data_IF_598023815166
#
_entry.id   IF_598023815166
#
_cell.length_a   1.000
_cell.length_b   1.000
_cell.length_c   1.000
_cell.angle_alpha   90.00
_cell.angle_beta   90.00
_cell.angle_gamma   90.00
#
_symmetry.space_group_name_H-M   'P 1'
#
loop_
_entity.id
_entity.type
_entity.pdbx_description
1 polymer ?
#
# COMPACT_ATOMS: atom_id res chain seq x y z
N UNK A 1 8.85 -16.31 -7.61
CA UNK A 1 7.53 -17.11 -7.49
C UNK A 1 7.51 -16.12 -5.92
N UNK A 2 7.95 -16.19 -4.97
CA UNK A 2 7.47 -15.55 -3.40
C UNK A 2 7.22 -14.42 -3.59
N UNK A 3 8.42 -13.65 -4.52
CA UNK A 3 8.18 -11.94 -4.41
C UNK A 3 6.72 -12.00 -4.89
N UNK A 4 6.33 -12.11 -6.27
CA UNK A 4 5.53 -11.81 -7.10
C UNK A 4 3.93 -12.41 -6.66
N UNK A 5 4.22 -13.57 -5.50
CA UNK A 5 2.97 -14.24 -4.91
C UNK A 5 2.50 -12.70 -4.04
N UNK A 6 3.39 -12.39 -3.17
CA UNK A 6 2.88 -11.33 -2.33
C UNK A 6 2.39 -9.81 -2.71
N UNK A 7 3.38 -9.63 -4.00
CA UNK A 7 3.34 -8.78 -4.79
C UNK A 7 1.50 -8.75 -5.26
N UNK A 8 1.35 -9.92 -5.51
CA UNK A 8 -0.25 -9.71 -6.35
C UNK A 8 -1.46 -9.96 -4.84
N UNK A 9 -1.01 -10.73 -3.85
CA UNK A 9 -1.81 -10.74 -3.04
C UNK A 9 -2.16 -9.28 -2.41
N UNK A 10 -0.98 -8.16 -2.27
CA UNK A 10 -1.14 -7.19 -1.87
C UNK A 10 -2.44 -6.28 -2.42
N UNK A 11 -2.16 -6.62 -4.01
CA UNK A 11 -3.01 -5.49 -4.99
C UNK A 11 -4.54 -6.67 -4.31
N UNK A 12 -5.17 -7.29 -4.29
CA UNK A 12 -5.68 -8.70 -4.08
C UNK A 12 -6.85 -7.85 -3.22
N UNK A 13 -6.00 -7.92 -2.18
CA UNK A 13 -6.63 -7.61 -0.32
C UNK A 13 -6.74 -5.71 -0.64
N UNK A 14 -5.82 -4.96 -1.25
CA UNK A 14 -6.12 -3.31 -1.72
C UNK A 14 -7.46 -3.43 -2.32
N UNK A 15 -7.62 -3.89 -2.99
CA UNK A 15 -8.62 -3.13 -4.35
C UNK A 15 -10.01 -4.08 -3.85
N UNK A 16 -9.78 -4.95 -3.11
CA UNK A 16 -10.98 -6.06 -2.29
C UNK A 16 -11.46 -5.71 -1.01
N UNK A 17 -10.77 -4.83 -0.02
CA UNK A 17 -11.12 -4.20 0.78
C UNK A 17 -11.79 -3.19 0.94
N UNK A 18 -11.33 -2.68 0.33
CA UNK A 18 -12.21 -1.63 -0.27
C UNK A 18 -14.02 -1.13 -0.49
N UNK A 19 -13.87 -2.76 -0.87
CA UNK A 19 -15.66 -3.24 -0.80
C UNK A 19 -16.06 -3.01 0.34
N UNK A 20 -15.15 -3.35 1.72
CA UNK A 20 -15.88 -3.82 3.08
C UNK A 20 -15.33 -2.55 3.71
N UNK A 21 -14.66 -1.67 3.31
CA UNK A 21 -14.20 -0.47 4.35
C UNK A 21 -14.13 0.75 3.22
N UNK A 22 -13.75 2.34 4.28
CA UNK A 22 -13.74 3.20 3.79
C UNK A 22 -12.24 3.52 2.72
N UNK A 23 -11.98 4.05 1.41
CA UNK A 23 -10.72 4.39 0.74
C UNK A 23 -9.96 5.72 1.89
N UNK A 24 -10.51 6.32 2.31
CA UNK A 24 -9.49 6.82 3.40
C UNK A 24 -9.13 6.35 4.58
N UNK A 25 -9.60 4.99 5.17
CA UNK A 25 -9.50 4.57 6.16
C UNK A 25 -8.10 3.42 5.10
N UNK A 26 -8.64 2.31 4.28
CA UNK A 26 -7.97 1.55 3.71
C UNK A 26 -6.37 2.41 3.60
N UNK A 27 -6.08 3.13 2.84
CA UNK A 27 -5.11 3.78 2.71
C UNK A 27 -4.22 3.95 3.85
N UNK A 28 -4.32 4.47 4.98
CA UNK A 28 -3.91 4.50 6.10
C UNK A 28 -3.35 3.08 6.72
N UNK A 29 -4.25 2.06 6.80
CA UNK A 29 -3.68 0.79 7.15
C UNK A 29 -2.99 0.36 6.03
N UNK A 30 -3.00 0.88 4.65
CA UNK A 30 -1.95 -0.14 3.93
C UNK A 30 -0.25 1.10 3.57
N UNK A 31 -0.63 1.90 4.57
CA UNK A 31 0.23 3.05 4.68
C UNK A 31 1.34 2.56 5.77
N UNK A 32 0.79 1.39 7.18
CA UNK A 32 1.50 0.87 7.57
C UNK A 32 2.53 -0.25 7.15
N UNK A 33 2.82 -0.50 5.73
CA UNK A 33 3.83 -1.26 5.09
C UNK A 33 5.12 -0.94 5.65
N UNK A 34 5.56 0.27 5.80
CA UNK A 34 6.99 0.66 6.10
C UNK A 34 7.20 0.10 7.42
N UNK A 35 6.16 0.21 8.44
CA UNK A 35 6.42 -0.66 9.82
C UNK A 35 6.59 -1.91 9.60
N UNK A 36 5.90 -3.10 8.80
CA UNK A 36 5.70 -4.27 8.27
C UNK A 36 7.29 -4.63 7.55
N UNK A 37 8.03 -3.77 6.82
CA UNK A 37 8.81 -3.63 6.65
C UNK A 37 10.42 -3.46 7.40
N UNK A 38 10.63 -2.59 8.18
CA UNK A 38 11.47 -2.67 8.95
C UNK A 38 11.64 -3.57 10.64
N UNK A 39 9.93 -3.97 10.54
CA UNK A 39 9.82 -5.35 11.26
C UNK A 39 10.60 -6.36 11.30
N UNK A 40 10.03 -6.80 9.61
CA UNK A 40 10.82 -7.77 8.87
C UNK A 40 12.13 -7.56 8.15
N UNK A 41 12.57 -6.45 8.04
CA UNK A 41 14.03 -6.45 7.86
C UNK A 41 14.68 -6.79 9.08
N UNK A 42 14.80 -6.25 10.53
CA UNK A 42 15.12 -6.67 11.85
C UNK A 42 15.29 -8.18 11.88
N UNK A 43 14.44 -9.34 11.70
CA UNK A 43 14.26 -10.76 11.66
C UNK A 43 14.96 -11.26 10.20
N UNK A 44 14.96 -10.57 9.08
CA UNK A 44 14.98 -11.03 7.45
C UNK A 44 15.95 -10.76 7.65
N UNK A 45 16.58 -9.80 7.50
CA UNK A 45 17.87 -8.65 7.03
C UNK A 45 18.79 -9.12 8.03
N UNK A 46 18.63 -9.27 9.10
CA UNK A 46 19.50 -8.85 10.53
C UNK A 46 19.83 -7.06 10.67
N UNK A 47 18.76 -6.48 10.21
CA UNK A 47 19.04 -5.32 10.21
C UNK A 47 18.71 -4.55 11.96
N UNK A 48 19.43 -3.67 12.61
CA UNK A 48 18.86 -2.98 13.52
C UNK A 48 18.18 -2.42 13.66
N UNK A 49 17.20 -2.16 14.59
CA UNK A 49 16.94 -1.58 14.95
C UNK A 49 16.80 -0.28 16.10
N UNK A 50 17.25 1.17 15.46
CA UNK A 50 17.59 1.90 16.08
C UNK A 50 16.21 2.82 16.87
N UNK A 51 16.92 3.70 17.81
CA UNK A 51 15.60 3.78 18.47
C UNK A 51 14.73 4.94 17.59
N UNK A 52 15.41 5.69 16.85
CA UNK A 52 14.31 6.77 16.28
C UNK A 52 12.98 5.68 15.29
N UNK A 53 13.77 4.39 14.99
CA UNK A 53 12.60 3.35 14.35
C UNK A 53 11.87 2.43 15.26
N UNK A 54 12.20 2.14 16.44
CA UNK A 54 11.56 1.67 17.34
C UNK A 54 10.35 2.87 17.94
N UNK A 55 10.99 4.22 17.98
CA UNK A 55 9.81 5.26 18.19
C UNK A 55 8.60 5.23 17.23
N UNK A 56 9.45 5.36 16.10
CA UNK A 56 8.40 5.50 14.43
C UNK A 56 7.16 4.90 14.27
N UNK A 57 7.63 2.96 14.78
CA UNK A 57 6.86 2.05 15.00
C UNK A 57 5.84 2.04 15.73
N UNK A 58 6.56 2.92 17.25
CA UNK A 58 5.12 2.99 18.05
C UNK A 58 3.76 4.33 17.66
N UNK A 59 4.51 5.07 17.13
CA UNK A 59 3.66 6.37 16.57
C UNK A 59 2.62 5.79 15.56
N UNK A 60 3.10 5.11 14.55
CA UNK A 60 2.61 4.39 13.41
C UNK A 60 1.87 3.34 14.16
N UNK A 61 2.32 2.60 14.78
CA UNK A 61 0.96 1.75 15.61
C UNK A 61 -0.11 2.95 16.54
N UNK A 62 -0.14 3.42 17.02
CA UNK A 62 -0.40 4.27 17.38
C UNK A 62 -1.73 5.00 17.03
N UNK A 63 -1.31 5.41 15.55
CA UNK A 63 -2.13 5.75 14.34
C UNK A 63 -3.00 4.74 13.96
N UNK A 64 -2.80 3.34 13.43
CA UNK A 64 -3.69 2.66 13.18
C UNK A 64 -4.71 2.46 14.31
N UNK A 65 -4.45 2.54 15.46
CA UNK A 65 -5.27 2.09 16.64
C UNK A 65 -6.10 3.50 17.40
N UNK A 66 -5.96 4.87 16.31
CA UNK A 66 -6.81 5.58 16.46
C UNK A 66 -7.56 5.19 15.57
N UNK A 67 -7.61 5.01 13.83
CA UNK A 67 -8.34 4.50 13.14
C UNK A 67 -9.39 3.76 13.56
N UNK A 68 -8.75 2.52 14.19
CA UNK A 68 -9.96 0.93 14.63
C UNK A 68 -10.54 2.03 15.55
N UNK A 69 -10.33 2.71 16.78
CA UNK A 69 -11.13 3.56 17.44
C UNK A 69 -12.10 4.26 16.96
N UNK A 70 -12.29 5.11 15.80
CA UNK A 70 -13.04 5.18 14.87
C UNK A 70 -14.32 4.53 14.27
N UNK A 71 -15.60 4.87 14.99
CA UNK A 71 -16.49 4.35 14.21
C UNK A 71 -17.28 5.34 13.67
N UNK A 72 -17.34 5.24 12.74
CA UNK A 72 -18.21 6.60 11.78
C UNK A 72 -19.57 5.51 12.17
N UNK A 73 -20.69 6.39 12.13
CA UNK A 73 -22.21 5.69 12.32
C UNK A 73 -22.49 5.28 10.59
N UNK A 74 -21.85 5.67 9.73
CA UNK A 74 -21.35 5.31 8.17
C UNK A 74 -20.93 4.21 7.91
N UNK A 75 -20.09 3.30 8.76
CA UNK A 75 -18.68 1.34 8.71
C UNK A 75 -20.15 0.77 8.18
N UNK A 76 -20.01 -0.12 7.14
CA UNK A 76 -20.70 -1.37 7.11
C UNK A 76 -20.05 -2.04 8.09
N UNK A 77 -21.64 -3.04 8.34
CA UNK A 77 -20.93 -3.97 9.70
C UNK A 77 -19.84 -5.07 9.12
N UNK A 78 -19.74 -4.93 7.61
CA UNK A 78 -18.27 -5.84 7.25
C UNK A 78 -16.82 -5.19 7.79
N UNK A 79 -16.89 -3.58 7.71
CA UNK A 79 -15.89 -3.04 7.90
C UNK A 79 -14.68 -3.48 8.31
N UNK A 80 -14.58 -4.36 9.75
CA UNK A 80 -13.41 -4.94 9.73
C UNK A 80 -12.61 -6.05 9.61
N UNK A 81 -13.49 -6.25 8.22
CA UNK A 81 -12.95 -7.50 7.59
C UNK A 81 -12.38 -6.67 6.17
N UNK A 82 -12.64 -5.53 6.02
CA UNK A 82 -11.81 -4.56 4.82
C UNK A 82 -11.15 -4.28 5.59
N UNK A 83 -10.75 -3.81 6.67
CA UNK A 83 -9.52 -3.28 7.59
C UNK A 83 -8.59 -4.24 7.92
N UNK A 84 -9.07 -5.09 7.92
CA UNK A 84 -8.39 -6.75 7.78
C UNK A 84 -7.60 -6.79 6.60
N UNK A 85 -8.24 -6.35 5.79
CA UNK A 85 -7.36 -6.79 4.41
C UNK A 85 -6.15 -5.98 3.83
N UNK A 86 -6.46 -4.84 4.08
CA UNK A 86 -6.09 -3.49 4.13
C UNK A 86 -4.78 -3.74 4.89
N UNK A 87 -4.93 -4.25 6.14
CA UNK A 87 -3.99 -4.60 6.92
C UNK A 87 -2.63 -5.94 6.24
N UNK A 88 -3.55 -6.90 5.57
CA UNK A 88 -2.92 -7.85 4.70
C UNK A 88 -1.85 -7.61 3.98
N UNK A 89 -2.81 -6.42 2.93
CA UNK A 89 -2.09 -5.94 1.92
C UNK A 89 -0.66 -5.12 2.10
N UNK A 90 -0.60 -4.43 3.53
CA UNK A 90 0.43 -3.95 4.32
C UNK A 90 1.56 -4.89 4.77
N UNK A 91 1.18 -6.06 4.48
CA UNK A 91 2.00 -6.90 5.39
C UNK A 91 2.68 -7.69 3.97
N UNK A 92 1.67 -8.02 3.50
CA UNK A 92 2.02 -8.38 1.61
C UNK A 92 3.38 -7.68 0.84
N UNK A 93 2.86 -6.37 0.71
CA UNK A 93 3.90 -5.70 -0.13
C UNK A 93 5.07 -5.82 0.68
N UNK A 94 5.08 -5.60 2.07
CA UNK A 94 6.42 -5.15 3.24
C UNK A 94 6.84 -6.85 2.62
N UNK A 95 6.39 -7.85 2.65
CA UNK A 95 7.39 -9.28 2.47
C UNK A 95 7.56 -9.47 0.97
N UNK A 96 6.81 -8.83 0.19
CA UNK A 96 7.41 -8.43 -1.18
C UNK A 96 8.45 -7.55 -1.12
N UNK A 97 8.33 -6.25 -0.56
CA UNK A 97 9.82 -5.42 -0.58
C UNK A 97 11.06 -6.21 0.45
N UNK A 98 10.69 -6.91 1.30
CA UNK A 98 12.03 -7.00 1.80
C UNK A 98 12.76 -8.59 1.05
N UNK A 99 12.06 -9.45 0.20
CA UNK A 99 12.63 -10.46 -0.56
C UNK A 99 13.37 -10.18 -1.72
N UNK A 100 12.66 -8.54 -1.95
CA UNK A 100 13.24 -8.20 -3.60
C UNK A 100 14.39 -7.49 -3.07
N UNK A 101 14.88 -6.53 -1.74
CA UNK A 101 15.89 -6.00 -1.38
C UNK A 101 16.91 -7.02 -1.35
N UNK A 102 16.41 -8.14 -0.59
CA UNK A 102 17.59 -9.23 -0.70
C UNK A 102 17.65 -10.28 -1.56
N UNK A 103 17.04 -10.12 -3.03
CA UNK A 103 17.87 -10.65 -3.80
C UNK A 103 18.62 -9.80 -4.84
N UNK A 104 17.95 -8.26 -4.96
CA UNK A 104 19.07 -7.60 -5.44
C UNK A 104 20.33 -6.89 -4.76
N UNK A 105 20.37 -7.41 -3.25
CA UNK A 105 21.23 -7.39 -2.90
C UNK A 105 22.52 -8.71 -2.98
N UNK A 106 22.18 -9.56 -3.01
CA UNK A 106 22.69 -10.85 -4.41
C UNK A 106 23.11 -10.37 -5.48
N UNK A 107 22.66 -9.84 -6.11
CA UNK A 107 22.73 -9.29 -7.59
C UNK A 107 22.01 -10.72 -8.19
N UNK A 108 21.06 -10.88 -8.12
CA UNK A 108 20.72 -12.46 -8.95
C UNK A 108 19.33 -11.73 -9.68
N UNK A 109 18.96 -10.53 -9.35
CA UNK A 109 18.01 -10.01 -10.74
C UNK A 109 18.37 -8.31 -10.44
N UNK A 110 18.11 -8.00 -11.99
CA UNK A 110 17.73 -6.37 -12.15
C UNK A 110 16.77 -5.75 -11.48
N UNK A 111 16.35 -4.61 -11.29
CA UNK A 111 15.21 -4.09 -11.35
C UNK A 111 14.27 -4.24 -11.91
N UNK A 112 14.18 -4.62 -13.50
CA UNK A 112 13.33 -3.99 -14.37
C UNK A 112 13.01 -6.03 -14.59
N UNK A 113 13.75 -6.96 -14.38
CA UNK A 113 13.70 -8.07 -14.04
C UNK A 113 12.65 -8.30 -13.08
N UNK A 114 12.99 -8.14 -11.64
CA UNK A 114 11.97 -8.04 -10.66
C UNK A 114 10.57 -7.43 -10.78
N UNK A 115 10.79 -6.70 -11.63
CA UNK A 115 9.08 -6.33 -11.88
C UNK A 115 8.28 -7.12 -12.62
N UNK A 116 9.25 -7.40 -13.68
CA UNK A 116 8.32 -8.43 -14.89
C UNK A 116 8.07 -9.44 -14.06
N UNK A 117 8.49 -10.08 -13.18
CA UNK A 117 8.57 -11.33 -12.50
C UNK A 117 7.17 -10.84 -11.46
N UNK A 118 7.04 -9.52 -10.70
CA UNK A 118 6.01 -9.45 -9.87
C UNK A 118 4.44 -9.80 -10.51
N UNK A 119 4.95 -8.86 -11.75
CA UNK A 119 3.74 -9.03 -12.29
C UNK A 119 3.22 -9.96 -13.22
N UNK A 120 3.86 -10.93 -13.64
CA UNK A 120 3.44 -11.69 -14.03
C UNK A 120 2.93 -12.95 -13.56
N UNK A 121 3.42 -13.38 -12.20
CA UNK A 121 3.24 -13.86 -11.24
C UNK A 121 2.11 -13.67 -10.62
N UNK A 122 1.41 -12.33 -10.36
CA UNK A 122 0.48 -11.57 -10.29
C UNK A 122 -0.65 -11.67 -10.98
N UNK A 123 -0.50 -12.03 -12.26
CA UNK A 123 -1.52 -12.04 -13.35
C UNK A 123 -2.60 -13.38 -13.20
N UNK A 124 -2.09 -14.46 -12.93
CA UNK A 124 -2.86 -15.90 -12.74
C UNK A 124 -3.70 -15.83 -11.73
N UNK A 125 -2.79 -15.11 -10.53
CA UNK A 125 -3.38 -15.03 -9.24
C UNK A 125 -4.73 -14.08 -8.68
N UNK A 126 -4.58 -12.74 -9.59
CA UNK A 126 -5.36 -11.69 -9.55
C UNK A 126 -6.26 -12.30 -10.29
N UNK A 127 -6.17 -12.79 -11.82
CA UNK A 127 -7.64 -13.31 -12.96
C UNK A 127 -8.08 -14.05 -12.00
N UNK A 128 -7.53 -15.75 -11.65
CA UNK A 128 -7.92 -16.45 -10.67
C UNK A 128 -9.33 -16.16 -9.57
N UNK A 129 -9.09 -14.82 -8.85
CA UNK A 129 -9.30 -14.28 -7.96
C UNK A 129 -10.62 -14.06 -8.08
N UNK A 130 -10.35 -12.97 -9.59
CA UNK A 130 -11.62 -12.15 -10.29
C UNK A 130 -12.95 -13.54 -10.70
N UNK A 131 -11.93 -14.31 -10.95
CA UNK A 131 -13.02 -15.41 -11.70
C UNK A 131 -14.12 -15.97 -10.99
N UNK A 132 -13.22 -16.80 -9.42
CA UNK A 132 -13.46 -17.29 -8.21
C UNK A 132 -14.82 -16.34 -7.87
N UNK A 133 -14.21 -15.07 -7.26
CA UNK A 133 -15.07 -14.33 -6.82
C UNK A 133 -15.86 -12.94 -7.09
N UNK A 134 -15.53 -12.70 -8.13
CA UNK A 134 -16.92 -12.20 -8.96
C UNK A 134 -17.35 -12.81 -9.96
N UNK A 135 -16.79 -13.82 -10.37
CA UNK A 135 -17.59 -14.42 -11.50
C UNK A 135 -16.90 -14.35 -12.96
N UNK A 136 -17.06 -14.75 -14.20
CA UNK A 136 -16.82 -14.48 -15.66
C UNK A 136 -17.26 -13.23 -15.80
N UNK A 137 -16.61 -12.11 -15.67
CA UNK A 137 -17.34 -10.73 -16.18
C UNK A 137 -18.42 -10.70 -17.36
N UNK A 138 -19.68 -9.84 -17.56
CA UNK A 138 -20.59 -9.84 -18.42
C UNK A 138 -19.93 -8.39 -18.75
N UNK A 139 -18.39 -8.67 -19.90
CA UNK A 139 -17.73 -7.35 -20.23
C UNK A 139 -18.81 -6.25 -21.09
N UNK A 140 -19.81 -5.52 -20.49
CA UNK A 140 -20.10 -4.32 -20.95
C UNK A 140 -18.92 -2.73 -21.35
N UNK A 141 -18.66 -3.37 -22.37
CA UNK A 141 -18.08 -2.09 -23.46
C UNK A 141 -18.23 -0.68 -22.56
N UNK A 142 -18.77 0.31 -21.64
CA UNK A 142 -18.98 1.55 -21.20
C UNK A 142 -17.86 2.30 -21.51
N UNK A 143 -18.24 3.43 -21.71
CA UNK A 143 -17.04 4.71 -22.07
C UNK A 143 -16.32 5.07 -20.89
N UNK A 144 -16.89 4.88 -19.73
CA UNK A 144 -16.99 5.28 -17.95
C UNK A 144 -15.37 4.02 -17.58
N UNK A 145 -15.84 2.75 -17.95
CA UNK A 145 -15.06 1.76 -17.74
C UNK A 145 -13.70 1.63 -18.28
N UNK A 146 -13.80 2.20 -19.83
CA UNK A 146 -12.55 2.10 -20.39
C UNK A 146 -11.51 3.09 -19.76
N UNK A 147 -12.49 4.83 -19.91
CA UNK A 147 -11.84 5.63 -19.31
C UNK A 147 -11.09 4.74 -18.39
N UNK A 148 -11.64 4.85 -17.21
CA UNK A 148 -11.25 4.25 -15.46
C UNK A 148 -10.02 3.67 -15.70
N UNK A 149 -10.13 1.92 -16.93
CA UNK A 149 -8.67 1.42 -16.92
C UNK A 149 -7.76 1.98 -17.31
N UNK A 150 -7.97 2.94 -18.63
CA UNK A 150 -6.84 3.71 -19.14
C UNK A 150 -6.52 4.41 -18.19
N UNK A 151 -7.06 5.23 -17.23
CA UNK A 151 -6.19 6.21 -16.34
C UNK A 151 -5.47 5.40 -15.54
N UNK A 152 -5.81 3.97 -15.00
CA UNK A 152 -5.26 3.30 -14.24
C UNK A 152 -3.86 2.45 -14.71
N UNK A 153 -3.92 2.08 -15.95
CA UNK A 153 -2.94 1.60 -16.86
C UNK A 153 -1.82 2.71 -17.43
N UNK A 154 -2.39 4.09 -17.73
CA UNK A 154 -1.35 4.79 -18.43
C UNK A 154 -1.19 6.14 -17.47
N UNK A 155 -1.65 6.57 -16.94
CA UNK A 155 -1.31 7.77 -15.59
C UNK A 155 -0.70 6.99 -14.23
N UNK A 156 -1.65 5.72 -13.75
CA UNK A 156 -1.35 5.21 -12.26
C UNK A 156 0.07 4.73 -12.78
N UNK A 157 -0.14 3.59 -13.39
CA UNK A 157 0.90 2.42 -13.28
C UNK A 157 2.27 2.90 -14.55
N UNK A 158 1.69 3.05 -15.88
CA UNK A 158 2.81 3.65 -16.68
C UNK A 158 3.74 4.90 -16.58
N UNK A 159 2.94 6.34 -16.01
CA UNK A 159 3.67 7.43 -16.08
C UNK A 159 4.13 7.32 -14.73
N UNK A 160 3.06 7.12 -13.45
CA UNK A 160 3.96 7.42 -12.47
C UNK A 160 4.95 6.81 -12.21
N UNK A 161 5.30 5.42 -12.22
CA UNK A 161 6.49 4.34 -12.28
C UNK A 161 7.41 5.21 -13.44
N UNK A 162 7.80 5.46 -14.43
CA UNK A 162 8.07 6.55 -15.05
C UNK A 162 9.10 7.50 -14.66
N UNK A 163 7.96 8.24 -13.70
CA UNK A 163 8.24 9.14 -13.15
C UNK A 163 9.35 9.37 -11.87
N UNK A 164 9.02 8.12 -11.33
CA UNK A 164 10.02 7.63 -10.09
C UNK A 164 10.94 7.25 -10.30
N UNK A 165 11.19 6.42 -11.39
CA UNK A 165 12.43 6.05 -11.85
C UNK A 165 13.45 7.03 -12.34
N UNK A 166 12.59 8.36 -13.01
CA UNK A 166 13.37 9.05 -13.77
C UNK A 166 13.92 9.91 -12.09
N UNK A 167 13.28 10.39 -11.37
CA UNK A 167 13.00 10.73 -10.34
C UNK A 167 14.63 10.06 -9.32
N UNK A 168 13.91 9.16 -8.90
CA UNK A 168 15.46 7.95 -8.52
C UNK A 168 16.76 7.87 -9.17
N UNK A 169 16.98 8.55 -10.18
CA UNK A 169 17.89 8.62 -11.16
C UNK A 169 18.69 9.81 -10.78
N UNK A 170 18.42 10.98 -10.21
CA UNK A 170 18.29 12.65 -10.14
C UNK A 170 18.47 12.77 -8.99
N UNK A 171 17.59 12.53 -8.17
CA UNK A 171 17.62 12.53 -6.62
C UNK A 171 17.95 11.80 -5.54
N UNK A 172 18.64 12.10 -4.58
CA UNK A 172 18.66 11.50 -3.59
C UNK A 172 17.95 10.52 -2.58
N UNK A 173 17.58 9.57 -2.71
CA UNK A 173 16.38 8.22 -2.18
C UNK A 173 16.11 8.60 -0.93
N UNK A 174 16.32 10.06 -0.15
CA UNK A 174 15.86 10.51 1.39
C UNK A 174 14.99 11.63 1.08
N UNK A 175 14.85 12.19 -0.85
CA UNK A 175 14.50 13.22 -0.93
C UNK A 175 12.99 12.69 -1.44
N UNK A 176 13.34 11.70 -2.30
CA UNK A 176 12.22 11.05 -3.14
C UNK A 176 11.17 10.20 -1.50
N UNK A 177 11.65 9.32 -0.91
CA UNK A 177 10.85 8.82 0.24
C UNK A 177 10.10 9.84 1.09
N UNK A 178 10.60 11.11 0.76
CA UNK A 178 9.66 12.47 1.53
C UNK A 178 8.03 12.63 0.80
N UNK A 179 8.02 12.46 -0.55
CA UNK A 179 7.00 12.24 -1.04
C UNK A 179 5.92 11.48 -0.77
N UNK A 180 6.60 10.21 -0.31
CA UNK A 180 6.23 8.76 -0.02
C UNK A 180 4.84 9.49 1.34
N UNK A 181 5.19 10.09 2.01
CA UNK A 181 4.56 10.78 3.19
C UNK A 181 3.12 11.67 2.86
N UNK A 182 2.98 12.20 1.46
CA UNK A 182 1.46 13.00 1.51
C UNK A 182 0.90 12.09 0.45
N UNK A 183 1.30 10.76 0.41
CA UNK A 183 -0.01 9.76 -0.26
C UNK A 183 -0.84 9.66 0.83
N UNK A 184 -0.60 8.85 2.39
CA UNK A 184 -1.69 8.79 3.10
C UNK A 184 -2.95 10.04 3.33
N UNK A 185 -2.09 11.29 3.35
CA UNK A 185 -2.37 12.67 3.17
C UNK A 185 -3.60 12.88 2.44
N UNK A 186 -3.20 12.73 0.66
CA UNK A 186 -4.05 12.86 -0.33
C UNK A 186 -5.45 11.96 -0.20
N UNK A 187 -5.05 10.15 0.29
CA UNK A 187 -5.77 9.59 0.05
C UNK A 187 -7.01 9.53 1.26
N UNK A 188 -6.85 10.36 2.30
CA UNK A 188 -7.74 10.78 3.40
C UNK A 188 -8.63 12.05 2.61
N UNK A 189 -7.98 12.73 1.97
CA UNK A 189 -8.29 13.88 1.45
C UNK A 189 -9.27 13.67 0.40
N UNK A 190 -8.53 13.01 -0.77
CA UNK A 190 -9.55 12.55 -2.34
C UNK A 190 -10.95 11.61 -1.94
N UNK A 191 -10.45 10.86 -0.11
CA UNK A 191 -11.71 10.07 0.40
C UNK A 191 -13.15 11.20 1.19
N UNK A 192 -12.41 12.47 1.59
CA UNK A 192 -13.42 12.99 1.91
C UNK A 192 -14.07 13.43 0.49
N UNK A 193 -13.38 14.54 0.05
CA UNK A 193 -13.74 15.04 -1.33
C UNK A 193 -14.62 14.54 -2.61
N UNK A 194 -13.98 13.38 -3.15
CA UNK A 194 -14.80 12.41 -4.17
C UNK A 194 -15.57 11.74 -3.71
N UNK A 195 -15.54 10.71 -2.76
CA UNK A 195 -16.58 9.94 -2.03
C UNK A 195 -17.17 10.32 -1.06
N UNK A 196 -17.09 11.46 -0.47
CA UNK A 196 -18.12 12.03 0.92
C UNK A 196 -17.46 11.26 2.01
N UNK A 197 -16.49 10.57 2.08
CA UNK A 197 -16.30 9.94 3.61
C UNK A 197 -15.92 11.10 4.18
N UNK A 198 -16.58 10.74 5.85
CA UNK A 198 -16.35 11.49 6.78
C UNK A 198 -15.28 11.30 7.74
N UNK A 199 -13.99 12.35 7.02
CA UNK A 199 -13.14 12.96 8.28
C UNK A 199 -12.84 12.94 9.27
N UNK A 200 -13.31 12.29 10.20
CA UNK A 200 -13.21 12.27 11.71
C UNK A 200 -11.94 13.20 12.33
N UNK A 201 -12.01 13.67 13.64
CA UNK A 201 -10.75 13.80 13.84
C UNK A 201 -10.04 12.59 14.53
N UNK A 202 -10.15 11.76 14.69
CA UNK A 202 -9.64 10.20 15.05
C UNK A 202 -9.01 9.87 13.83
N UNK A 203 -9.07 10.07 12.65
CA UNK A 203 -8.82 9.44 11.49
C UNK A 203 -7.65 10.47 10.77
N UNK A 204 -8.00 11.72 11.07
CA UNK A 204 -7.11 12.74 10.85
C UNK A 204 -5.51 12.58 12.01
N UNK A 205 -5.81 12.11 13.30
CA UNK A 205 -4.83 11.99 13.79
C UNK A 205 -4.37 10.92 13.59
N UNK A 206 -4.44 9.54 13.23
CA UNK A 206 -4.22 8.42 12.78
C UNK A 206 -3.40 8.36 11.50
N UNK A 207 -3.86 9.31 10.05
CA UNK A 207 -3.12 9.87 9.65
C UNK A 207 -1.46 10.51 9.75
N UNK A 208 -1.67 11.56 10.88
CA UNK A 208 -0.60 12.17 11.47
C UNK A 208 0.29 11.30 11.96
N UNK A 209 0.03 10.71 12.76
CA UNK A 209 1.00 9.51 13.79
C UNK A 209 1.52 8.69 12.54
N UNK A 210 0.62 7.92 11.68
CA UNK A 210 1.54 7.22 10.51
C UNK A 210 2.39 7.91 9.66
N UNK A 211 1.92 9.06 9.85
CA UNK A 211 3.09 10.28 8.51
C UNK A 211 4.11 10.18 9.72
N UNK A 212 4.29 10.88 10.60
CA UNK A 212 4.95 11.09 11.76
C UNK A 212 6.02 9.70 12.23
N UNK A 213 5.20 8.77 11.98
CA UNK A 213 5.43 7.43 12.35
C UNK A 213 6.99 6.96 11.50
N UNK A 214 6.28 6.98 9.87
CA UNK A 214 6.94 6.38 8.43
C UNK A 214 8.30 7.25 8.26
N UNK A 215 8.31 8.76 9.36
CA UNK A 215 9.27 9.80 8.73
C UNK A 215 10.68 9.52 9.93
N UNK A 216 9.85 9.10 11.34
CA UNK A 216 10.94 8.20 12.34
C UNK A 216 11.34 7.27 11.54
N UNK A 217 10.85 6.47 11.11
CA UNK A 217 11.63 5.33 10.79
C UNK A 217 12.66 5.09 9.48
N UNK A 218 11.87 6.10 8.53
CA UNK A 218 13.20 6.45 7.16
C UNK A 218 14.41 7.26 7.32
N UNK A 219 14.15 7.89 8.61
CA UNK A 219 15.45 8.75 8.83
C UNK A 219 16.16 7.88 9.58
N UNK A 220 17.64 7.73 8.73
CA UNK A 220 18.75 7.06 9.29
C UNK A 220 19.34 6.90 10.44
#
# INVERSE_FOLDING_TARGET
MVIGLFFGLEFLFLFWGTKFTLASRGTILVYTSPFWVALGGHFILRERLSVPKVAGLLLAFGGVAAVFATKPGTLPSTYLLGDAMEIVAAVSWAISTLYSKKSMNKALLSPLQLLFYQVLVSIPLLLGASLIFEGVPAVTWRVDAILSLAHQTVIIVSITYLVWFWLLGKFQAGHITAFSFFTPLFGVAMGGLFLGEPITWLLALGVSLVAVGIYLVQRR
#
